data_IF_014303389582
#
_entry.id   IF_014303389582
#
_cell.length_a   1.000
_cell.length_b   1.000
_cell.length_c   1.000
_cell.angle_alpha   90.00
_cell.angle_beta   90.00
_cell.angle_gamma   90.00
#
_symmetry.space_group_name_H-M   'P 1'
#
loop_
_entity.id
_entity.type
_entity.pdbx_description
1 polymer ?
#
# COMPACT_ATOMS: atom_id res chain seq x y z
N UNK A 1 24.25 21.81 -30.19
CA UNK A 1 24.05 20.43 -30.11
C UNK A 1 24.64 19.28 -28.92
N UNK A 2 26.23 19.66 -28.61
CA UNK A 2 26.97 19.29 -28.01
C UNK A 2 26.77 19.65 -26.29
N UNK A 3 26.21 20.92 -26.24
CA UNK A 3 25.60 21.44 -24.93
C UNK A 3 24.66 20.92 -24.67
N UNK A 4 23.32 20.27 -25.51
CA UNK A 4 22.43 20.00 -25.06
C UNK A 4 21.98 18.79 -24.56
N UNK A 5 23.03 17.74 -25.08
CA UNK A 5 22.90 16.37 -24.62
C UNK A 5 23.84 16.15 -23.62
N UNK A 6 24.77 17.04 -23.20
CA UNK A 6 25.92 16.75 -21.79
C UNK A 6 25.36 17.21 -21.12
N UNK A 7 24.20 17.68 -20.66
CA UNK A 7 23.38 19.07 -19.64
C UNK A 7 23.80 17.82 -18.49
N UNK A 8 24.49 18.53 -17.72
CA UNK A 8 24.56 17.80 -16.25
C UNK A 8 23.32 17.80 -15.35
N UNK A 9 22.08 18.46 -15.60
CA UNK A 9 21.02 18.44 -15.12
C UNK A 9 19.99 17.28 -15.34
N UNK A 10 20.27 16.16 -16.46
CA UNK A 10 19.77 15.27 -16.75
C UNK A 10 20.52 14.14 -16.52
N UNK A 11 19.52 12.90 -16.43
CA UNK A 11 20.15 11.53 -16.17
C UNK A 11 20.38 10.59 -17.17
N UNK A 12 21.69 10.07 -17.48
CA UNK A 12 22.10 9.68 -18.32
C UNK A 12 21.75 8.86 -19.19
N UNK A 13 20.13 8.21 -19.15
CA UNK A 13 19.70 7.61 -19.75
C UNK A 13 18.43 8.44 -21.13
N UNK A 14 18.10 9.94 -20.10
CA UNK A 14 17.69 11.40 -20.86
C UNK A 14 18.79 11.77 -21.60
N UNK A 15 19.98 11.73 -21.32
CA UNK A 15 20.83 12.32 -22.44
C UNK A 15 21.12 11.10 -23.32
N UNK A 16 21.14 10.22 -23.30
CA UNK A 16 20.84 9.12 -24.38
C UNK A 16 19.87 9.30 -25.06
N UNK A 17 18.49 9.39 -24.44
CA UNK A 17 17.31 9.18 -25.46
C UNK A 17 17.82 10.49 -26.46
N UNK A 18 18.25 11.48 -25.72
CA UNK A 18 18.09 13.10 -26.88
C UNK A 18 18.83 12.85 -27.58
N UNK A 19 20.29 12.09 -27.50
CA UNK A 19 21.09 12.46 -28.41
C UNK A 19 20.86 11.08 -29.31
N UNK A 20 19.92 9.98 -29.55
CA UNK A 20 19.08 8.76 -30.30
C UNK A 20 17.93 9.62 -30.88
N UNK A 21 17.21 10.44 -30.37
CA UNK A 21 16.26 11.48 -30.59
C UNK A 21 16.95 12.46 -32.32
N UNK A 22 17.91 13.19 -31.95
CA UNK A 22 18.83 14.49 -32.67
C UNK A 22 19.38 13.87 -33.86
N UNK A 23 20.07 12.57 -33.29
CA UNK A 23 21.11 11.45 -34.42
C UNK A 23 19.58 11.39 -35.37
N UNK A 24 18.80 10.34 -35.21
CA UNK A 24 17.80 10.01 -36.09
C UNK A 24 17.05 11.52 -36.67
N UNK A 25 16.66 12.57 -36.04
CA UNK A 25 15.84 13.58 -36.97
C UNK A 25 16.49 14.06 -37.74
N UNK A 26 17.87 14.38 -37.67
CA UNK A 26 19.05 15.04 -38.11
C UNK A 26 19.41 14.21 -39.80
N UNK A 27 19.24 12.89 -39.27
CA UNK A 27 19.59 12.21 -40.82
C UNK A 27 18.85 11.60 -41.66
N UNK A 28 16.91 12.21 -40.77
CA UNK A 28 16.17 11.81 -41.39
C UNK A 28 16.09 12.88 -42.52
N UNK A 29 15.60 13.57 -42.28
CA UNK A 29 15.97 15.53 -42.78
C UNK A 29 16.77 15.30 -43.81
N UNK A 30 18.29 15.15 -43.77
CA UNK A 30 18.81 14.72 -44.73
C UNK A 30 18.86 13.24 -46.02
N UNK A 31 18.68 12.47 -45.59
CA UNK A 31 19.02 11.26 -46.34
C UNK A 31 17.56 10.79 -46.29
N UNK A 32 16.47 11.57 -46.08
CA UNK A 32 14.43 10.83 -46.36
C UNK A 32 14.51 9.74 -45.69
N UNK A 33 15.11 9.07 -45.21
CA UNK A 33 14.92 7.75 -44.60
C UNK A 33 15.29 7.64 -42.71
N UNK A 34 14.31 6.54 -41.96
CA UNK A 34 14.83 6.34 -40.91
C UNK A 34 16.49 5.64 -40.66
N UNK A 35 17.39 5.89 -40.14
CA UNK A 35 18.86 5.69 -39.58
C UNK A 35 18.62 4.31 -38.83
N UNK A 36 18.54 3.24 -39.20
CA UNK A 36 18.97 2.20 -38.47
C UNK A 36 20.03 1.51 -38.41
N UNK A 37 20.60 1.52 -36.82
CA UNK A 37 21.45 0.51 -36.66
C UNK A 37 21.81 -1.42 -37.04
N UNK A 38 20.36 -1.60 -38.14
CA UNK A 38 20.06 -2.97 -38.05
C UNK A 38 20.61 -3.65 -39.37
N UNK A 39 21.27 -2.62 -40.16
CA UNK A 39 21.53 -2.33 -41.72
C UNK A 39 23.20 -2.22 -41.93
N UNK A 40 24.08 -1.45 -40.75
CA UNK A 40 25.10 -0.95 -41.16
C UNK A 40 25.54 -0.26 -42.00
N UNK A 41 24.32 0.84 -42.48
CA UNK A 41 24.12 2.15 -42.90
C UNK A 41 25.35 3.05 -42.08
N UNK A 42 25.68 4.17 -42.37
CA UNK A 42 25.93 4.92 -41.63
C UNK A 42 25.40 6.42 -41.83
N UNK A 43 25.10 7.07 -40.50
CA UNK A 43 24.33 7.79 -40.12
C UNK A 43 25.29 9.23 -40.90
N UNK A 44 24.61 10.47 -41.45
CA UNK A 44 24.97 11.19 -42.44
C UNK A 44 26.27 11.85 -41.34
N UNK A 45 27.00 12.47 -41.76
CA UNK A 45 28.38 12.71 -41.17
C UNK A 45 28.35 13.68 -40.06
N UNK A 46 27.11 14.90 -40.27
CA UNK A 46 26.57 16.21 -39.01
C UNK A 46 26.36 14.90 -37.87
N UNK A 47 26.23 13.84 -37.74
CA UNK A 47 25.35 13.14 -36.51
C UNK A 47 25.90 11.82 -36.33
N UNK A 48 26.78 11.94 -37.43
CA UNK A 48 27.86 10.15 -36.93
C UNK A 48 28.83 9.98 -36.13
N UNK A 49 29.56 10.98 -35.10
CA UNK A 49 30.10 11.20 -34.38
C UNK A 49 29.12 11.41 -32.88
N UNK A 50 28.24 11.41 -33.18
CA UNK A 50 27.25 11.23 -31.59
C UNK A 50 27.40 9.84 -31.14
N UNK A 51 27.87 9.63 -30.10
CA UNK A 51 27.80 8.21 -29.53
C UNK A 51 26.54 8.35 -28.26
N UNK A 52 25.44 7.67 -28.47
CA UNK A 52 24.76 7.82 -27.42
C UNK A 52 24.99 7.03 -26.02
N UNK A 53 25.49 6.08 -26.76
CA UNK A 53 25.95 4.75 -25.26
C UNK A 53 26.73 5.75 -24.33
N UNK A 54 27.57 6.93 -24.54
CA UNK A 54 28.52 7.21 -23.74
C UNK A 54 28.12 8.21 -22.08
N UNK A 55 26.47 8.33 -23.13
CA UNK A 55 25.52 9.14 -21.99
C UNK A 55 25.33 8.00 -20.76
N UNK A 56 25.07 6.94 -21.24
CA UNK A 56 24.65 5.71 -20.11
C UNK A 56 25.96 5.25 -19.10
N UNK A 57 27.17 5.13 -20.28
CA UNK A 57 28.53 4.60 -19.10
C UNK A 57 28.93 6.12 -17.99
N UNK A 58 28.72 7.45 -18.44
CA UNK A 58 28.94 8.48 -17.72
C UNK A 58 28.39 9.02 -16.94
N UNK A 59 26.88 8.47 -17.26
CA UNK A 59 25.60 9.38 -16.20
C UNK A 59 25.46 8.52 -14.96
N UNK A 60 25.22 9.04 -13.88
CA UNK A 60 24.58 9.10 -12.92
C UNK A 60 23.59 7.70 -13.01
N UNK A 61 23.63 6.58 -12.83
CA UNK A 61 22.33 5.41 -12.61
C UNK A 61 22.12 5.43 -11.34
N UNK A 62 20.72 5.75 -11.19
CA UNK A 62 19.54 5.84 -10.33
C UNK A 62 19.20 4.58 -9.79
N UNK A 63 20.31 3.69 -9.28
CA UNK A 63 19.90 2.32 -8.72
C UNK A 63 18.99 2.44 -7.83
N UNK A 64 18.07 0.97 -7.71
CA UNK A 64 17.08 1.26 -6.68
C UNK A 64 18.26 0.43 -5.52
N UNK A 65 18.26 1.21 -4.01
CA UNK A 65 18.69 0.18 -3.25
C UNK A 65 17.91 -0.63 -1.93
N UNK A 66 18.26 -1.19 -1.31
CA UNK A 66 17.69 -2.04 -0.63
C UNK A 66 16.93 -1.30 0.87
N UNK A 67 17.52 -0.36 1.23
CA UNK A 67 16.59 0.71 1.51
C UNK A 67 15.66 1.52 1.31
N UNK A 68 15.93 1.29 -0.38
CA UNK A 68 14.61 2.05 -1.26
C UNK A 68 13.41 1.25 -0.57
N UNK A 69 13.24 0.15 -0.86
CA UNK A 69 12.49 -1.06 -1.15
C UNK A 69 11.05 -1.14 0.19
N UNK A 70 10.05 -1.19 0.43
CA UNK A 70 9.07 -1.21 1.60
C UNK A 70 9.00 -2.12 2.47
N UNK A 71 8.70 -2.34 3.55
CA UNK A 71 8.74 -3.13 4.56
C UNK A 71 7.42 -3.73 4.68
N UNK A 72 7.60 -4.58 5.03
CA UNK A 72 6.13 -5.58 5.43
C UNK A 72 4.96 -4.02 6.20
N UNK A 73 5.19 -4.00 7.43
CA UNK A 73 5.02 -2.39 7.79
C UNK A 73 4.56 -1.37 7.35
N UNK A 74 5.43 -1.14 6.45
CA UNK A 74 5.14 0.19 5.83
C UNK A 74 4.13 0.38 4.54
N UNK A 75 4.03 -1.45 3.97
CA UNK A 75 2.89 -1.70 3.22
C UNK A 75 1.69 -1.70 4.48
N UNK A 76 1.27 -2.22 5.19
CA UNK A 76 0.37 -2.16 6.08
C UNK A 76 0.36 -0.92 6.13
N UNK A 77 0.32 0.34 6.50
CA UNK A 77 0.89 1.41 6.93
C UNK A 77 0.06 2.37 5.32
N UNK A 78 0.59 1.71 4.74
CA UNK A 78 -0.20 2.40 3.23
C UNK A 78 -1.41 2.06 3.48
N UNK A 79 -1.54 0.62 3.09
CA UNK A 79 -3.73 0.17 3.10
C UNK A 79 -4.33 0.74 3.84
N UNK A 80 -3.74 0.88 5.17
CA UNK A 80 -4.25 1.92 6.06
C UNK A 80 -4.75 2.99 5.70
N UNK A 81 -3.61 3.53 5.27
CA UNK A 81 -4.15 5.29 5.30
C UNK A 81 -5.02 5.35 4.10
N UNK A 82 -5.36 4.71 3.27
CA UNK A 82 -6.00 4.28 2.15
C UNK A 82 -7.98 5.16 2.37
N UNK A 83 -7.86 4.24 3.36
CA UNK A 83 -9.83 4.96 3.97
C UNK A 83 -9.77 6.69 4.65
N UNK A 84 -9.00 6.87 4.78
CA UNK A 84 -8.71 8.23 5.04
C UNK A 84 -8.18 9.56 3.75
N UNK A 85 -7.97 9.09 2.46
CA UNK A 85 -7.76 9.72 2.10
C UNK A 85 -8.47 9.19 0.11
N UNK A 86 -9.42 8.10 -0.06
CA UNK A 86 -9.73 7.95 -1.32
C UNK A 86 -11.64 7.87 -0.47
N UNK A 87 -11.24 7.85 -2.30
CA UNK A 87 -13.55 8.27 -2.17
C UNK A 87 -14.39 7.11 -2.49
N UNK A 88 -13.30 6.13 -2.61
CA UNK A 88 -13.43 4.88 -2.78
C UNK A 88 -12.24 3.55 -2.53
N UNK A 89 -12.80 3.50 -0.87
CA UNK A 89 -11.32 3.03 0.15
C UNK A 89 -11.54 1.65 -0.76
N UNK A 90 -12.73 0.56 -0.71
CA UNK A 90 -12.44 -0.89 -0.62
C UNK A 90 -11.91 -1.07 -2.25
N UNK A 91 -12.44 -0.15 -3.46
CA UNK A 91 -11.37 -0.37 -4.26
C UNK A 91 -10.15 -0.19 -4.71
N UNK A 92 -10.01 1.23 -3.93
CA UNK A 92 -8.15 1.54 -3.82
C UNK A 92 -7.59 0.36 -3.28
N UNK A 93 -8.03 0.22 -1.93
CA UNK A 93 -7.07 -1.25 -1.33
C UNK A 93 -6.73 -1.76 -1.99
N UNK A 94 -7.95 -2.45 -2.74
CA UNK A 94 -7.75 -3.72 -3.32
C UNK A 94 -7.00 -3.81 -4.34
N UNK A 95 -6.96 -2.88 -4.98
CA UNK A 95 -6.00 -1.97 -6.49
C UNK A 95 -4.53 -2.25 -6.58
N UNK A 96 -4.64 -1.56 -4.81
CA UNK A 96 -2.66 -1.14 -4.32
C UNK A 96 -2.49 -2.38 -3.95
N UNK A 97 -2.94 -3.17 -2.98
CA UNK A 97 -2.98 -4.68 -2.55
C UNK A 97 -2.38 -5.69 -3.66
N UNK A 98 -3.46 -5.59 -4.97
CA UNK A 98 -2.98 -6.44 -6.25
C UNK A 98 -1.85 -5.97 -7.01
N UNK A 99 -1.25 -4.29 -6.85
CA UNK A 99 -0.01 -4.08 -7.67
C UNK A 99 0.95 -4.24 -6.80
N UNK A 100 1.36 -4.98 -5.31
CA UNK A 100 2.04 -5.21 -4.73
C UNK A 100 1.81 -6.87 -4.66
N UNK A 101 1.21 -7.55 -4.48
CA UNK A 101 1.19 -8.94 -4.39
C UNK A 101 1.77 -9.37 -5.66
N UNK A 102 0.64 -8.80 -6.53
CA UNK A 102 0.83 -9.63 -7.93
C UNK A 102 2.29 -8.89 -8.79
N UNK A 103 3.17 -8.04 -8.20
CA UNK A 103 4.03 -6.97 -9.21
C UNK A 103 3.80 -6.75 -10.34
N UNK A 104 2.95 -6.45 -10.86
CA UNK A 104 2.18 -5.72 -12.08
C UNK A 104 2.95 -4.85 -12.11
N UNK A 105 2.82 -4.64 -13.68
CA UNK A 105 3.45 -3.45 -14.36
C UNK A 105 1.66 -2.68 -14.20
N UNK A 106 1.50 -1.46 -13.95
CA UNK A 106 0.55 -0.47 -13.84
C UNK A 106 -0.31 0.04 -15.00
N UNK A 107 0.40 -0.35 -16.37
CA UNK A 107 -0.87 -0.35 -17.12
C UNK A 107 -1.10 -2.24 -17.38
N UNK A 108 -0.64 -3.13 -16.71
CA UNK A 108 -0.98 -4.68 -16.43
C UNK A 108 -2.39 -4.61 -15.56
N UNK A 109 -1.94 -3.73 -14.41
CA UNK A 109 -2.99 -3.69 -13.40
C UNK A 109 -4.39 -3.08 -14.11
N UNK A 110 -4.04 -1.95 -14.89
CA UNK A 110 -4.83 -0.88 -15.19
C UNK A 110 -6.02 -1.70 -16.27
N UNK A 111 -5.58 -2.61 -17.05
CA UNK A 111 -6.13 -2.98 -17.94
C UNK A 111 -6.81 -4.38 -17.34
N UNK A 112 -6.53 -4.75 -16.12
CA UNK A 112 -7.59 -5.65 -15.46
C UNK A 112 -9.10 -6.10 -15.65
N UNK A 113 -9.87 -6.67 -16.35
CA UNK A 113 -11.79 -6.83 -16.22
C UNK A 113 -11.70 -7.55 -15.28
N UNK A 114 -13.10 -7.66 -15.19
CA UNK A 114 -13.85 -8.52 -13.94
C UNK A 114 -14.03 -9.92 -14.24
N UNK A 115 -13.93 -10.74 -15.64
CA UNK A 115 -13.37 -11.68 -16.13
C UNK A 115 -12.43 -12.36 -15.56
N UNK A 116 -11.26 -11.50 -15.80
CA UNK A 116 -9.83 -11.40 -15.76
C UNK A 116 -9.21 -11.73 -14.06
N UNK A 117 -10.51 -11.98 -13.28
CA UNK A 117 -10.14 -12.52 -11.83
C UNK A 117 -11.29 -13.38 -11.59
N UNK A 118 -10.63 -14.86 -11.45
CA UNK A 118 -11.29 -16.20 -11.08
C UNK A 118 -11.29 -16.59 -9.42
N UNK A 119 -12.41 -16.70 -8.35
CA UNK A 119 -11.95 -17.35 -7.03
C UNK A 119 -11.90 -18.82 -7.12
N UNK A 120 -11.03 -18.87 -6.39
CA UNK A 120 -11.06 -21.05 -5.93
C UNK A 120 -10.09 -20.87 -4.68
N UNK A 121 -10.91 -21.67 -3.69
CA UNK A 121 -10.27 -21.99 -2.59
C UNK A 121 -9.30 -21.28 -1.60
N UNK A 122 -9.93 -19.49 -1.22
CA UNK A 122 -9.43 -18.40 -1.08
C UNK A 122 -8.39 -17.57 -1.56
N UNK A 123 -8.30 -17.83 -2.97
CA UNK A 123 -7.18 -17.50 -3.70
C UNK A 123 -7.82 -16.46 -5.26
N UNK A 124 -7.40 -15.84 -5.28
CA UNK A 124 -7.64 -15.00 -6.37
C UNK A 124 -6.92 -15.14 -7.43
N UNK A 125 -7.19 -16.28 -8.37
CA UNK A 125 -5.82 -16.15 -9.83
C UNK A 125 -6.60 -14.80 -10.83
N UNK A 126 -5.37 -14.13 -11.16
CA UNK A 126 -5.52 -12.84 -11.91
C UNK A 126 -4.58 -13.20 -12.92
N UNK A 127 -5.28 -13.04 -14.45
CA UNK A 127 -4.83 -12.96 -15.63
C UNK A 127 -4.78 -11.97 -15.98
N UNK A 128 -3.38 -11.20 -16.64
CA UNK A 128 -3.30 -9.98 -17.39
C UNK A 128 -2.75 -10.31 -18.79
N UNK A 129 -2.84 -9.19 -19.66
CA UNK A 129 -2.56 -9.53 -20.74
C UNK A 129 -1.36 -8.54 -20.90
N UNK A 130 -0.03 -8.22 -21.26
CA UNK A 130 0.78 -6.95 -21.04
C UNK A 130 1.50 -7.00 -22.42
N UNK A 131 2.54 -6.01 -22.70
CA UNK A 131 3.93 -5.90 -23.77
C UNK A 131 4.58 -7.28 -23.94
N UNK A 132 4.63 -8.13 -22.37
CA UNK A 132 5.22 -9.31 -22.56
C UNK A 132 4.36 -10.71 -22.93
N UNK A 133 3.32 -10.64 -23.00
CA UNK A 133 2.76 -11.65 -22.84
C UNK A 133 1.51 -11.90 -22.02
N UNK A 134 0.69 -12.86 -22.13
CA UNK A 134 0.07 -13.10 -20.69
C UNK A 134 0.53 -13.25 -19.70
N UNK A 135 -0.05 -13.06 -18.16
CA UNK A 135 0.90 -13.35 -16.83
C UNK A 135 -0.55 -14.13 -16.00
N UNK A 136 -0.30 -15.04 -15.59
CA UNK A 136 -1.23 -15.39 -14.63
C UNK A 136 -0.72 -15.30 -13.54
N UNK A 137 -1.25 -15.09 -12.01
CA UNK A 137 -0.94 -15.24 -10.63
C UNK A 137 -1.86 -15.82 -9.46
N UNK A 138 -1.80 -16.09 -8.68
CA UNK A 138 -2.15 -16.32 -7.56
C UNK A 138 -2.03 -15.29 -6.77
N UNK A 139 -3.22 -14.71 -6.45
CA UNK A 139 -3.05 -13.68 -5.27
C UNK A 139 -4.03 -14.50 -3.80
N UNK A 140 -3.15 -14.19 -2.94
CA UNK A 140 -4.00 -15.26 -1.83
C UNK A 140 -4.06 -13.57 -0.65
N UNK A 141 -2.63 -12.93 -0.69
CA UNK A 141 -3.56 -11.70 0.75
C UNK A 141 -4.35 -10.87 -0.28
N UNK A 142 -4.99 -11.06 -1.59
CA UNK A 142 -5.68 -9.79 -2.32
C UNK A 142 -7.14 -10.47 -2.10
N UNK A 143 -7.41 -11.64 -2.10
CA UNK A 143 -8.43 -12.55 -2.37
C UNK A 143 -9.52 -11.71 -1.22
N UNK A 144 -9.43 -11.56 -0.34
CA UNK A 144 -10.62 -11.01 0.29
C UNK A 144 -10.87 -9.57 0.03
N UNK A 145 -10.06 -9.16 -0.32
CA UNK A 145 -10.19 -7.27 -0.84
C UNK A 145 -10.97 -7.45 -2.19
N UNK A 146 -10.30 -7.81 -2.96
CA UNK A 146 -10.87 -8.30 -4.30
C UNK A 146 -12.25 -8.64 -4.27
N UNK A 147 -12.46 -9.85 -3.94
CA UNK A 147 -14.08 -10.25 -3.35
C UNK A 147 -14.84 -9.18 -3.23
N UNK A 148 -14.72 -8.45 -1.92
CA UNK A 148 -15.36 -7.33 -1.44
C UNK A 148 -15.48 -6.29 -2.23
N UNK A 149 -14.59 -6.00 -3.32
CA UNK A 149 -14.67 -4.82 -4.24
C UNK A 149 -15.39 -5.11 -5.24
N UNK A 150 -15.56 -6.68 -6.06
CA UNK A 150 -16.36 -7.30 -7.15
C UNK A 150 -17.54 -7.42 -6.65
N UNK A 151 -17.90 -6.97 -5.40
CA UNK A 151 -19.20 -7.20 -5.14
C UNK A 151 -19.93 -6.15 -4.99
N UNK A 152 -19.05 -5.04 -4.24
CA UNK A 152 -19.63 -3.52 -4.53
C UNK A 152 -19.81 -2.96 -6.35
N UNK A 153 -19.22 -3.40 -7.43
CA UNK A 153 -18.78 -3.41 -8.56
C UNK A 153 -20.02 -3.17 -9.30
N UNK A 154 -20.01 -2.22 -10.32
CA UNK A 154 -20.97 -1.50 -10.82
C UNK A 154 -21.39 -2.38 -12.06
N UNK A 155 -20.37 -3.08 -12.36
CA UNK A 155 -20.82 -4.16 -13.33
C UNK A 155 -20.01 -5.50 -13.75
N UNK A 156 -20.40 -5.75 -12.00
CA UNK A 156 -19.84 -7.49 -11.90
C UNK A 156 -20.26 -8.39 -12.42
N UNK A 157 -21.95 -8.37 -13.20
CA UNK A 157 -21.87 -9.20 -14.31
C UNK A 157 -21.46 -9.03 -15.71
N UNK A 158 -20.61 -8.14 -15.68
CA UNK A 158 -20.30 -7.65 -17.03
C UNK A 158 -18.37 -8.24 -16.93
N UNK A 159 -17.92 -9.37 -17.69
CA UNK A 159 -16.62 -9.71 -17.52
C UNK A 159 -15.78 -9.01 -18.26
N UNK A 160 -16.59 -8.29 -19.24
CA UNK A 160 -15.20 -7.37 -19.84
C UNK A 160 -15.14 -6.19 -19.52
N UNK A 161 -16.00 -5.66 -18.19
CA UNK A 161 -15.80 -4.26 -17.91
C UNK A 161 -14.46 -4.26 -17.29
N UNK A 162 -13.54 -2.98 -17.00
CA UNK A 162 -12.72 -2.67 -16.23
C UNK A 162 -12.90 -2.95 -14.94
N UNK A 163 -12.14 -3.56 -14.59
CA UNK A 163 -11.83 -4.08 -13.35
C UNK A 163 -11.83 -2.73 -12.00
N UNK A 164 -11.19 -2.07 -12.42
CA UNK A 164 -11.16 -0.88 -11.92
C UNK A 164 -11.83 0.57 -12.47
N UNK A 165 -13.18 0.23 -11.85
CA UNK A 165 -14.43 1.47 -12.48
C UNK A 165 -13.71 2.73 -11.80
N UNK A 166 -13.97 3.96 -12.38
CA UNK A 166 -14.13 5.14 -11.91
C UNK A 166 -15.77 5.77 -12.24
N UNK A 167 -16.32 6.15 -11.18
CA UNK A 167 -17.24 6.66 -11.26
C UNK A 167 -17.48 8.29 -11.33
N UNK A 168 -16.45 8.74 -11.09
CA UNK A 168 -16.41 10.13 -11.72
C UNK A 168 -16.00 10.35 -13.62
N UNK A 169 -15.58 9.02 -13.68
CA UNK A 169 -15.52 9.43 -15.01
C UNK A 169 -16.10 8.15 -16.28
N UNK A 170 -16.43 7.09 -15.70
CA UNK A 170 -17.64 6.35 -16.65
C UNK A 170 -16.70 5.77 -17.44
N UNK A 171 -15.21 5.45 -16.60
CA UNK A 171 -14.40 4.65 -17.34
C UNK A 171 -13.60 3.78 -16.65
N UNK A 172 -12.81 3.02 -16.73
CA UNK A 172 -11.40 2.72 -16.09
C UNK A 172 -10.56 3.43 -15.62
N UNK A 173 -10.29 3.06 -14.68
CA UNK A 173 -9.12 4.05 -13.62
C UNK A 173 -7.74 4.52 -14.17
N UNK A 174 -7.46 5.35 -14.37
CA UNK A 174 -6.46 6.14 -14.93
C UNK A 174 -4.97 6.34 -14.35
N UNK A 175 -4.13 5.87 -15.07
CA UNK A 175 -2.15 5.75 -14.29
C UNK A 175 -2.05 7.29 -12.96
N UNK A 176 -2.80 8.36 -13.96
CA UNK A 176 -2.90 9.59 -12.76
C UNK A 176 -3.68 9.66 -11.71
N UNK A 177 -3.99 8.90 -11.71
CA UNK A 177 -5.27 8.39 -10.51
C UNK A 177 -4.41 7.22 -9.39
N UNK A 178 -4.30 6.26 -9.87
CA UNK A 178 -3.56 5.48 -9.29
C UNK A 178 -2.16 5.58 -8.67
N UNK A 179 -1.08 6.67 -9.48
CA UNK A 179 -0.27 7.56 -8.58
C UNK A 179 -0.64 8.58 -7.44
N UNK A 180 -1.68 9.08 -7.89
CA UNK A 180 -2.01 9.90 -6.60
C UNK A 180 -2.42 9.39 -5.41
N UNK A 181 -2.93 8.14 -5.50
CA UNK A 181 -3.56 7.25 -4.31
C UNK A 181 -2.52 7.15 -3.80
N UNK A 182 -1.00 6.25 -4.53
CA UNK A 182 0.32 5.69 -4.15
C UNK A 182 0.76 6.77 -3.18
N UNK A 183 0.99 7.86 -3.59
CA UNK A 183 1.61 8.60 -3.48
C UNK A 183 0.54 10.01 -2.14
N UNK A 184 -0.50 9.51 -1.94
CA UNK A 184 -1.33 10.75 -1.27
C UNK A 184 -1.45 9.23 0.12
N UNK A 185 -1.44 7.90 -0.15
CA UNK A 185 -1.33 6.96 1.10
C UNK A 185 -0.11 6.92 1.71
N UNK A 186 0.66 7.28 0.66
CA UNK A 186 2.43 7.24 1.52
C UNK A 186 2.57 8.66 2.42
N UNK A 187 2.37 9.43 2.19
CA UNK A 187 2.07 10.78 2.71
C UNK A 187 1.48 10.90 3.99
N UNK A 188 0.37 10.02 4.36
CA UNK A 188 -0.91 10.11 4.93
C UNK A 188 -0.30 9.01 5.81
N UNK A 189 0.49 7.62 5.47
CA UNK A 189 1.20 6.42 6.53
C UNK A 189 2.58 7.57 6.73
N UNK A 190 3.22 8.42 7.05
CA UNK A 190 4.42 8.76 7.24
C UNK A 190 5.58 8.75 6.85
N UNK A 191 5.50 7.48 5.65
CA UNK A 191 6.16 6.81 4.94
C UNK A 191 7.26 8.30 3.91
N UNK A 192 8.41 8.03 4.64
CA UNK A 192 9.87 9.13 4.50
C UNK A 192 10.52 8.76 2.96
N UNK A 193 10.36 7.42 2.76
CA UNK A 193 10.79 7.02 1.32
C UNK A 193 9.64 7.64 0.11
N UNK A 194 10.33 7.46 -1.53
CA UNK A 194 9.98 7.96 -2.62
C UNK A 194 8.81 6.87 -2.55
N UNK A 195 8.06 6.97 -2.61
CA UNK A 195 6.75 5.60 -3.17
C UNK A 195 6.09 6.03 -4.16
N UNK A 196 6.54 5.28 -5.79
CA UNK A 196 6.05 5.15 -6.38
C UNK A 196 5.18 3.87 -7.18
N UNK A 197 4.24 3.84 -8.23
CA UNK A 197 3.64 2.61 -8.35
C UNK A 197 4.84 1.28 -8.40
N UNK A 198 5.87 1.81 -9.43
CA UNK A 198 7.09 0.77 -9.56
C UNK A 198 7.64 0.15 -8.24
N UNK A 199 7.43 0.95 -7.02
CA UNK A 199 8.62 0.66 -6.03
C UNK A 199 7.77 -0.76 -5.23
N UNK A 200 6.33 -0.96 -5.12
CA UNK A 200 5.75 -2.03 -4.83
C UNK A 200 6.31 -3.12 -5.43
N UNK A 201 6.20 -2.99 -6.99
CA UNK A 201 6.86 -3.89 -7.93
C UNK A 201 8.29 -4.51 -7.43
N UNK A 202 8.67 -3.52 -7.01
CA UNK A 202 10.11 -3.68 -7.32
C UNK A 202 10.55 -4.69 -5.39
N UNK A 203 9.63 -3.83 -4.44
CA UNK A 203 9.67 -5.14 -3.23
C UNK A 203 9.02 -5.82 -3.34
N UNK A 204 8.02 -6.33 -4.28
CA UNK A 204 7.41 -7.65 -4.37
C UNK A 204 8.69 -8.96 -5.30
N UNK A 205 9.20 -7.88 -5.81
CA UNK A 205 10.14 -8.78 -6.74
C UNK A 205 11.69 -9.56 -6.00
N UNK A 206 12.00 -8.34 -5.21
CA UNK A 206 13.22 -8.64 -4.63
C UNK A 206 12.66 -9.94 -3.33
N UNK A 207 11.45 -9.42 -2.76
CA UNK A 207 11.10 -10.53 -1.64
C UNK A 207 11.01 -11.72 -2.42
N UNK A 208 10.41 -12.45 -3.87
CA UNK A 208 10.14 -13.95 -4.22
C UNK A 208 11.33 -13.71 -5.01
N UNK A 209 12.80 -12.62 -4.93
CA UNK A 209 14.02 -13.37 -5.50
C UNK A 209 14.30 -13.90 -4.15
N UNK A 210 14.39 -13.24 -2.76
CA UNK A 210 14.91 -13.69 -1.82
C UNK A 210 14.24 -15.34 -1.46
N UNK A 211 13.26 -15.30 -1.99
CA UNK A 211 12.14 -17.04 -1.19
C UNK A 211 12.20 -17.58 -2.01
N UNK A 212 12.51 -17.85 -3.32
CA UNK A 212 12.13 -18.85 -4.25
C UNK A 212 13.13 -18.44 -5.39
N UNK A 213 13.65 -19.76 -6.00
CA UNK A 213 15.17 -19.87 -7.22
C UNK A 213 14.23 -18.94 -8.44
N UNK A 214 15.18 -18.77 -9.19
CA UNK A 214 15.34 -18.09 -10.15
C UNK A 214 14.11 -18.10 -11.15
N UNK A 215 13.99 -19.13 -10.90
CA UNK A 215 12.73 -19.74 -12.31
C UNK A 215 11.40 -19.61 -11.89
N UNK A 216 11.23 -19.15 -10.35
CA UNK A 216 10.12 -19.12 -10.20
C UNK A 216 9.96 -17.41 -10.06
N UNK A 217 11.12 -16.96 -10.13
CA UNK A 217 10.73 -15.31 -9.65
C UNK A 217 10.56 -14.80 -11.32
N UNK A 218 11.35 -15.51 -12.06
CA UNK A 218 11.26 -14.87 -13.66
C UNK A 218 10.17 -15.16 -14.62
N UNK A 219 9.34 -16.48 -14.03
CA UNK A 219 7.81 -16.42 -14.35
C UNK A 219 7.41 -16.02 -13.63
N UNK A 220 7.15 -14.83 -12.27
CA UNK A 220 6.70 -13.97 -11.52
C UNK A 220 6.66 -13.01 -11.98
N UNK A 221 7.88 -12.34 -12.04
CA UNK A 221 8.46 -11.04 -13.00
C UNK A 221 7.68 -10.91 -14.60
N UNK A 222 7.22 -12.05 -15.14
CA UNK A 222 7.18 -12.49 -16.26
C UNK A 222 7.53 -11.52 -17.74
N UNK A 223 9.44 -12.41 -17.32
CA UNK A 223 10.08 -11.63 -18.04
C UNK A 223 10.66 -12.93 -19.48
N UNK A 224 11.14 -12.07 -20.81
CA UNK A 224 11.63 -12.98 -21.37
C UNK A 224 12.76 -13.91 -21.43
N UNK A 225 13.19 -14.87 -21.75
CA UNK A 225 14.48 -15.62 -21.88
C UNK A 225 15.59 -14.73 -22.31
N UNK A 226 16.88 -15.07 -21.44
CA UNK A 226 17.84 -13.79 -21.85
C UNK A 226 17.74 -12.43 -20.90
N UNK A 227 16.63 -11.79 -20.12
CA UNK A 227 16.66 -10.80 -19.85
C UNK A 227 17.68 -10.48 -18.51
N UNK A 228 18.53 -9.34 -18.18
CA UNK A 228 19.38 -9.07 -17.46
C UNK A 228 18.46 -8.20 -16.26
N UNK A 229 17.33 -8.67 -16.32
CA UNK A 229 16.22 -7.52 -15.19
C UNK A 229 16.29 -8.78 -14.03
N UNK A 230 16.42 -10.44 -13.89
CA UNK A 230 17.04 -10.56 -12.57
C UNK A 230 18.14 -10.17 -12.07
N UNK A 231 19.01 -10.08 -12.09
CA UNK A 231 20.23 -9.70 -11.73
C UNK A 231 19.96 -8.42 -10.79
N UNK A 232 19.12 -7.19 -11.27
CA UNK A 232 18.52 -5.88 -10.64
C UNK A 232 18.16 -6.77 -9.13
N UNK A 233 17.77 -7.81 -9.07
CA UNK A 233 16.44 -8.20 -8.31
C UNK A 233 17.38 -9.10 -6.83
N UNK A 234 18.18 -10.35 -8.09
CA UNK A 234 19.23 -10.97 -7.23
C UNK A 234 20.81 -10.39 -6.11
N UNK A 235 20.86 -9.14 -6.68
CA UNK A 235 21.56 -7.94 -6.15
C UNK A 235 21.10 -7.42 -5.00
N UNK A 236 19.80 -6.83 -5.32
CA UNK A 236 18.91 -6.78 -4.13
C UNK A 236 19.27 -7.27 -2.81
N UNK A 237 19.00 -8.84 -3.08
CA UNK A 237 18.66 -9.73 -1.80
C UNK A 237 20.10 -10.41 -1.99
N UNK A 238 21.28 -9.90 -2.51
CA UNK A 238 22.79 -10.61 -1.80
C UNK A 238 22.98 -9.44 -0.83
N UNK A 239 22.58 -8.32 -0.97
CA UNK A 239 23.34 -7.31 0.66
C UNK A 239 22.64 -8.20 1.84
N UNK A 240 21.79 -9.39 1.77
CA UNK A 240 21.59 -9.94 2.82
C UNK A 240 22.45 -11.18 3.41
N UNK A 241 23.52 -11.63 2.38
CA UNK A 241 24.23 -13.03 2.50
C UNK A 241 24.91 -12.84 3.65
N UNK A 242 25.22 -11.46 3.80
CA UNK A 242 25.91 -11.43 5.09
C UNK A 242 24.91 -11.18 6.31
N UNK A 243 23.60 -10.83 6.59
CA UNK A 243 22.77 -11.30 7.45
C UNK A 243 22.76 -13.02 7.79
N UNK A 244 22.44 -13.38 6.56
CA UNK A 244 22.50 -14.83 6.35
C UNK A 244 23.22 -15.74 6.82
N UNK A 245 24.65 -15.28 6.77
CA UNK A 245 26.14 -15.97 7.19
C UNK A 245 25.75 -15.57 8.63
N UNK A 246 25.40 -14.42 9.42
CA UNK A 246 25.99 -14.28 10.28
C UNK A 246 24.94 -14.81 11.34
N UNK A 247 23.54 -14.93 10.90
CA UNK A 247 22.13 -15.49 11.20
C UNK A 247 22.99 -17.21 11.51
N UNK A 248 23.43 -18.14 10.47
CA UNK A 248 23.90 -19.60 10.58
C UNK A 248 24.72 -19.29 12.15
N UNK A 249 25.92 -17.95 11.87
CA UNK A 249 26.93 -17.99 12.65
C UNK A 249 26.71 -18.07 14.44
N UNK A 250 24.67 -17.44 14.73
CA UNK A 250 24.32 -17.45 16.07
C UNK A 250 25.18 -15.61 16.23
N UNK A 251 25.33 -14.85 15.29
CA UNK A 251 25.96 -13.38 15.22
C UNK A 251 24.74 -12.29 15.37
N UNK A 252 23.76 -12.86 15.47
CA UNK A 252 22.71 -11.59 14.94
C UNK A 252 21.28 -12.25 15.74
N UNK A 253 20.65 -10.87 16.56
CA UNK A 253 19.95 -11.44 17.67
C UNK A 253 18.21 -11.62 16.45
N UNK A 254 17.52 -12.74 16.96
CA UNK A 254 16.71 -13.19 16.27
C UNK A 254 15.49 -12.09 16.12
N UNK A 255 15.47 -11.36 15.06
CA UNK A 255 14.40 -9.76 14.95
C UNK A 255 14.57 -9.47 13.69
N UNK A 256 15.28 -9.90 12.38
CA UNK A 256 15.44 -9.28 11.67
C UNK A 256 14.31 -8.82 11.11
N UNK A 257 14.59 -7.76 10.03
CA UNK A 257 13.38 -6.87 9.38
C UNK A 257 12.33 -8.23 8.83
N UNK A 258 11.03 -8.41 9.13
CA UNK A 258 10.49 -9.13 7.87
C UNK A 258 10.15 -8.32 6.86
N UNK A 259 10.31 -9.23 5.71
CA UNK A 259 9.86 -8.59 4.40
C UNK A 259 8.75 -9.29 4.16
N UNK A 260 7.98 -8.02 3.44
CA UNK A 260 6.72 -8.56 3.10
C UNK A 260 5.75 -8.32 4.14
N UNK A 261 4.63 -8.66 3.30
CA UNK A 261 3.12 -8.56 4.22
C UNK A 261 3.12 -10.45 4.56
N UNK A 262 2.57 -10.78 5.94
CA UNK A 262 2.47 -11.91 6.89
C UNK A 262 0.87 -12.29 6.82
N UNK A 263 0.70 -13.25 6.38
CA UNK A 263 -0.99 -13.41 6.58
C UNK A 263 -0.88 -13.72 8.48
N UNK A 264 -1.57 -13.06 9.02
CA UNK A 264 -2.28 -13.36 10.68
C UNK A 264 -3.45 -14.35 10.87
N UNK A 265 -3.58 -14.97 11.60
CA UNK A 265 -4.69 -16.28 11.69
C UNK A 265 -5.14 -15.88 13.15
N UNK A 266 -6.62 -15.38 12.76
CA UNK A 266 -8.07 -14.86 13.96
C UNK A 266 -8.16 -16.02 15.19
N UNK A 267 -7.30 -15.67 15.75
CA UNK A 267 -7.62 -16.62 17.24
C UNK A 267 -8.87 -17.17 17.93
N UNK A 268 -10.19 -15.82 17.38
CA UNK A 268 -11.48 -16.13 17.57
C UNK A 268 -12.46 -16.97 16.39
N UNK A 269 -11.45 -16.98 14.92
CA UNK A 269 -12.56 -17.53 14.20
C UNK A 269 -11.77 -17.96 13.08
N UNK A 270 -10.34 -18.42 13.15
CA UNK A 270 -9.32 -19.40 12.39
C UNK A 270 -9.19 -18.62 11.13
N UNK A 271 -9.95 -17.51 10.97
CA UNK A 271 -9.43 -17.07 9.57
C UNK A 271 -8.24 -15.90 9.12
N UNK A 272 -7.83 -16.14 8.30
CA UNK A 272 -6.53 -15.70 7.28
C UNK A 272 -6.42 -14.11 6.79
N UNK A 273 -5.67 -13.30 7.67
CA UNK A 273 -5.89 -11.92 7.59
C UNK A 273 -4.45 -11.50 7.12
N UNK A 274 -4.38 -10.39 5.91
CA UNK A 274 -2.96 -10.06 5.16
C UNK A 274 -3.20 -8.49 6.21
N UNK A 275 -2.08 -8.24 6.77
CA UNK A 275 -2.09 -7.20 7.53
C UNK A 275 -2.86 -6.45 7.96
N UNK A 276 -3.99 -6.96 8.44
CA UNK A 276 -5.45 -6.48 8.59
C UNK A 276 -5.35 -6.11 10.61
N UNK A 277 -5.91 -4.81 10.99
CA UNK A 277 -5.68 -4.65 12.50
C UNK A 277 -6.95 -5.64 12.99
N UNK A 278 -7.74 -6.24 11.94
CA UNK A 278 -9.65 -6.23 12.61
C UNK A 278 -9.60 -7.60 11.48
N UNK A 279 -9.94 -8.78 12.22
CA UNK A 279 -10.55 -9.98 11.61
C UNK A 279 -11.56 -9.77 10.03
N UNK A 280 -11.07 -9.83 9.26
CA UNK A 280 -12.42 -9.75 7.67
C UNK A 280 -13.55 -10.14 8.47
N UNK A 281 -13.41 -11.28 8.98
CA UNK A 281 -14.78 -12.45 8.97
C UNK A 281 -15.05 -12.01 9.91
N UNK A 282 -14.66 -12.03 10.68
CA UNK A 282 -15.48 -11.44 12.62
C UNK A 282 -15.29 -10.27 13.43
N UNK A 283 -14.64 -9.51 12.95
CA UNK A 283 -14.27 -8.03 13.30
C UNK A 283 -13.42 -8.41 14.39
N UNK A 284 -13.29 -9.27 14.82
CA UNK A 284 -11.96 -9.48 15.81
C UNK A 284 -10.86 -8.74 16.05
N UNK A 285 -10.04 -8.20 17.06
CA UNK A 285 -9.07 -7.29 17.27
C UNK A 285 -7.81 -8.57 17.02
N UNK A 286 -7.26 -8.29 15.96
CA UNK A 286 -6.04 -9.36 15.71
C UNK A 286 -4.58 -8.52 16.23
N UNK A 287 -4.58 -6.90 15.56
CA UNK A 287 -3.51 -6.41 16.09
C UNK A 287 -3.54 -6.15 17.62
N UNK A 288 -2.77 -6.88 18.50
CA UNK A 288 -2.09 -6.58 19.93
C UNK A 288 -2.03 -5.16 20.14
N UNK A 289 -1.30 -4.01 19.51
CA UNK A 289 -1.35 -2.77 20.21
C UNK A 289 -2.73 -1.76 19.81
N UNK A 290 -3.62 -2.23 19.10
CA UNK A 290 -4.64 -1.72 18.95
C UNK A 290 -5.42 -2.31 19.86
N UNK A 291 -5.49 -3.74 20.26
CA UNK A 291 -6.29 -4.03 21.67
C UNK A 291 -5.85 -3.33 22.82
N UNK A 292 -4.59 -3.15 23.02
CA UNK A 292 -4.00 -2.80 24.40
C UNK A 292 -4.81 -1.31 23.98
N UNK A 293 -4.58 -0.17 23.28
CA UNK A 293 -5.19 0.87 22.92
C UNK A 293 -6.63 0.91 22.91
N UNK A 294 -7.17 -0.10 23.12
CA UNK A 294 -8.31 0.11 22.62
C UNK A 294 -9.22 -0.45 24.60
N UNK A 295 -8.44 -1.30 25.23
CA UNK A 295 -8.92 -1.70 26.28
C UNK A 295 -8.32 -0.40 27.07
N UNK A 296 -7.44 -0.05 27.26
CA UNK A 296 -6.82 1.64 27.75
C UNK A 296 -8.13 2.71 27.86
N UNK A 297 -8.72 2.79 26.32
CA UNK A 297 -9.20 3.35 26.64
C UNK A 297 -10.87 3.11 27.08
N UNK A 298 -11.07 2.01 26.89
CA UNK A 298 -12.47 1.05 27.99
C UNK A 298 -12.08 1.72 29.06
N UNK A 299 -11.15 1.48 29.90
CA UNK A 299 -10.39 1.54 30.87
C UNK A 299 -10.86 3.03 31.78
N UNK A 300 -10.24 4.30 31.15
CA UNK A 300 -10.25 5.25 31.01
C UNK A 300 -11.79 5.57 31.06
N UNK A 301 -12.59 4.80 30.14
CA UNK A 301 -13.97 5.75 30.27
C UNK A 301 -14.69 5.04 31.00
N UNK A 302 -14.14 4.11 31.81
CA UNK A 302 -15.12 3.28 32.89
C UNK A 302 -14.85 3.63 34.12
N UNK A 303 -13.07 4.31 34.19
CA UNK A 303 -12.95 5.14 35.49
C UNK A 303 -13.88 6.45 35.66
N UNK A 304 -13.97 7.12 34.19
CA UNK A 304 -14.41 8.25 33.99
C UNK A 304 -15.87 8.53 34.70
N UNK A 305 -16.54 7.44 33.97
CA UNK A 305 -18.07 6.58 34.39
C UNK A 305 -17.78 6.30 36.41
N UNK A 306 -17.51 5.85 36.47
CA UNK A 306 -17.33 5.36 38.34
C UNK A 306 -17.16 6.48 39.25
N UNK A 307 -16.50 7.34 38.40
CA UNK A 307 -15.91 9.01 39.45
C UNK A 307 -17.57 9.43 39.33
N UNK A 308 -18.37 9.68 38.21
CA UNK A 308 -19.48 10.79 37.86
C UNK A 308 -20.62 9.65 38.48
N UNK A 309 -20.77 8.35 38.67
CA UNK A 309 -22.11 7.45 39.40
C UNK A 309 -21.22 7.87 41.10
N UNK A 310 -20.17 7.99 41.21
CA UNK A 310 -19.90 8.59 42.78
C UNK A 310 -20.18 9.65 43.32
N UNK A 311 -20.03 10.63 42.38
CA UNK A 311 -20.50 12.27 42.13
C UNK A 311 -21.92 12.33 42.95
N UNK A 312 -22.56 10.75 42.02
CA UNK A 312 -24.01 11.68 41.96
C UNK A 312 -24.86 11.25 43.01
N UNK A 313 -24.01 9.95 43.80
CA UNK A 313 -24.35 9.40 44.95
C UNK A 313 -24.21 10.22 46.29
N UNK A 314 -22.78 11.38 45.99
CA UNK A 314 -23.00 11.71 47.58
C UNK A 314 -23.34 12.81 47.15
N UNK A 315 -24.38 13.66 45.89
CA UNK A 315 -25.23 15.08 46.05
C UNK A 315 -26.06 14.40 46.21
N UNK A 316 -26.81 13.14 46.35
CA UNK A 316 -28.41 12.20 46.67
C UNK A 316 -27.84 11.87 48.06
N UNK A 317 -27.21 11.29 48.47
CA UNK A 317 -26.72 11.63 50.14
C UNK A 317 -27.16 12.70 50.78
N UNK A 318 -26.00 14.03 50.29
CA UNK A 318 -26.51 15.04 50.62
C UNK A 318 -28.12 15.35 50.89
N UNK A 319 -28.80 15.52 49.88
CA UNK A 319 -30.10 15.87 49.69
C UNK A 319 -30.77 15.04 50.27
N UNK A 320 -30.48 13.72 50.62
CA UNK A 320 -31.03 13.29 51.40
C UNK A 320 -30.97 13.50 53.10
N UNK A 321 -30.03 13.66 53.67
CA UNK A 321 -29.21 14.48 54.44
C UNK A 321 -30.19 15.87 54.64
N UNK A 322 -30.21 16.98 54.13
CA UNK A 322 -30.59 17.66 53.76
C UNK A 322 -32.82 17.97 53.78
N UNK A 323 -32.99 16.84 53.56
CA UNK A 323 -34.40 16.75 53.75
C UNK A 323 -34.80 16.10 55.33
N UNK A 324 -33.90 15.07 55.70
CA UNK A 324 -34.18 14.38 57.54
C UNK A 324 -34.18 15.82 57.95
N UNK A 325 -33.30 16.45 57.88
CA UNK A 325 -32.96 18.03 58.45
C UNK A 325 -33.71 18.86 58.55
N UNK A 326 -34.75 19.34 57.54
CA UNK A 326 -35.88 19.74 57.06
C UNK A 326 -37.46 19.02 57.85
N UNK A 327 -37.13 17.75 57.60
CA UNK A 327 -38.32 16.80 58.48
C UNK A 327 -37.87 17.17 59.80
N UNK A 328 -37.34 17.32 60.39
CA UNK A 328 -36.48 17.13 61.98
C UNK A 328 -37.39 18.66 62.77
N UNK A 329 -36.68 19.40 61.11
CA UNK A 329 -37.22 21.04 61.75
C UNK A 329 -38.84 21.54 61.53
N UNK A 330 -39.40 20.68 60.81
CA UNK A 330 -40.74 21.17 60.46
C UNK A 330 -41.81 20.39 61.91
N UNK A 331 -41.36 19.16 62.56
CA UNK A 331 -41.73 19.00 63.74
C UNK A 331 -42.22 19.51 65.17
N UNK A 332 -41.40 20.95 65.09
CA UNK A 332 -41.74 21.68 66.55
C UNK A 332 -42.10 22.82 66.31
N UNK A 333 -43.00 23.09 65.33
CA UNK A 333 -43.85 24.36 65.32
C UNK A 333 -45.02 23.99 65.27
N UNK A 334 -46.27 23.32 66.10
CA UNK A 334 -46.86 22.75 66.34
C UNK A 334 -47.65 22.63 68.10
N UNK A 335 -47.01 23.29 68.65
CA UNK A 335 -47.45 23.53 69.98
C UNK A 335 -47.16 24.79 70.68
N UNK A 336 -47.84 25.53 70.82
CA UNK A 336 -48.12 26.94 71.44
C UNK A 336 -49.20 27.80 71.04
N UNK A 337 -50.32 27.57 71.74
CA UNK A 337 -51.16 28.71 72.93
C UNK A 337 -52.33 29.24 71.63
N UNK A 338 -53.49 29.21 72.06
CA UNK A 338 -54.47 30.49 72.10
C UNK A 338 -55.59 29.94 73.12
N UNK A 339 -55.32 30.51 74.19
CA UNK A 339 -56.37 30.74 75.27
C UNK A 339 -56.94 31.88 75.30
N UNK A 340 -58.28 31.97 75.44
CA UNK A 340 -58.65 33.66 75.69
C UNK A 340 -59.90 32.87 75.98
N UNK A 341 -60.97 33.96 77.03
CA UNK A 341 -62.07 33.20 77.91
C UNK A 341 -63.39 33.12 77.83
N UNK A 342 -64.07 32.75 78.65
CA UNK A 342 -65.43 32.82 79.13
C UNK A 342 -65.81 34.27 79.35
N UNK A 343 -67.04 34.47 78.34
CA UNK A 343 -68.11 35.29 78.64
C UNK A 343 -69.23 35.38 77.72
#
# INVERSE_FOLDING_TARGET
MRSIISDKKYAGKTNRAFAEAIKRLVHFAKAGEIGEKRDGRDYVPEVSWIRPEVYVKNGRKREIRPGDLLTGEEIEALLDAIPKISRFPGRDRAMVMCLYEGAFRPGELLNMTVGGVLFKDKVAVVTTVGKTGEKTVPLLLSYRLLLDWIEQHPFKDNLDAPLWWSFATGKGVGYGYLRKVVKKAALEAGIKKKVWNYLLRHTKLTDVAKKHPDQILKRFGNWKKGTEMMDVYIHLSESDLEEAVLKEHGLLPEGGKKNGLALKTCPRCGEQNAGAKRCTKCGYIIDEKLAIKITQREQSTLEGLTRTVKEHEHVQKKIFRMLEELMMTGTTTKKAVISSPSA
#
